data_IF_639097410829
#
_entry.id   IF_639097410829
#
_cell.length_a   1.000
_cell.length_b   1.000
_cell.length_c   1.000
_cell.angle_alpha   90.00
_cell.angle_beta   90.00
_cell.angle_gamma   90.00
#
_symmetry.space_group_name_H-M   'P 1'
#
loop_
_entity.id
_entity.type
_entity.pdbx_description
1 polymer ?
#
# COMPACT_ATOMS: atom_id res chain seq x y z
N UNK A 1 11.35 1.91 16.40
CA UNK A 1 12.39 0.88 15.96
C UNK A 1 12.81 1.38 14.66
N UNK A 2 12.41 2.81 14.05
CA UNK A 2 12.25 3.38 12.85
C UNK A 2 13.54 4.55 12.31
N UNK A 3 14.49 4.27 13.49
CA UNK A 3 15.65 5.58 13.36
C UNK A 3 16.39 5.58 12.12
N UNK A 4 16.76 4.46 11.93
CA UNK A 4 17.73 4.17 10.96
C UNK A 4 18.07 4.27 9.67
N UNK A 5 16.71 5.24 8.98
CA UNK A 5 16.49 5.30 7.94
C UNK A 5 16.28 4.01 6.53
N UNK A 6 16.47 4.11 5.55
CA UNK A 6 16.23 2.87 4.88
C UNK A 6 17.36 2.82 3.27
N UNK A 7 18.02 1.33 3.66
CA UNK A 7 19.68 1.21 2.65
C UNK A 7 18.74 1.61 1.27
N UNK A 8 19.25 2.09 0.26
CA UNK A 8 18.98 2.32 -1.09
C UNK A 8 20.77 2.38 -1.61
N UNK A 9 20.92 1.41 -2.62
CA UNK A 9 22.44 1.61 -3.30
C UNK A 9 23.07 1.43 -2.51
N UNK A 10 23.01 0.89 -1.51
CA UNK A 10 24.20 0.60 -0.04
C UNK A 10 24.47 2.00 0.72
N UNK A 11 23.61 2.85 0.24
CA UNK A 11 23.46 4.12 1.26
C UNK A 11 22.39 4.43 2.42
N UNK A 12 22.46 4.64 3.40
CA UNK A 12 21.43 4.91 4.57
C UNK A 12 20.76 6.21 3.83
N UNK A 13 19.30 6.43 3.48
CA UNK A 13 18.89 7.37 3.19
C UNK A 13 17.74 7.63 4.36
N UNK A 14 17.52 8.80 5.00
CA UNK A 14 15.88 8.95 5.45
C UNK A 14 14.92 8.41 5.11
N UNK A 15 14.21 7.77 5.97
CA UNK A 15 12.62 7.24 5.62
C UNK A 15 12.02 8.25 4.84
N UNK A 16 11.75 9.37 5.56
CA UNK A 16 11.06 10.15 4.85
C UNK A 16 10.97 10.37 4.04
N UNK A 17 12.55 11.18 3.37
CA UNK A 17 13.17 11.13 2.13
C UNK A 17 12.70 10.50 1.20
N UNK A 18 12.62 8.43 1.10
CA UNK A 18 12.75 8.22 0.55
C UNK A 18 10.79 7.93 -0.04
N UNK A 19 10.34 7.85 1.24
CA UNK A 19 8.51 8.16 0.79
C UNK A 19 7.99 9.28 -0.23
N UNK A 20 8.86 10.32 0.55
CA UNK A 20 8.48 11.47 -0.33
C UNK A 20 8.98 11.65 -2.01
N UNK A 21 10.42 10.97 -2.20
CA UNK A 21 10.26 10.74 -3.65
C UNK A 21 9.57 9.48 -4.33
N UNK A 22 9.06 8.78 -3.44
CA UNK A 22 8.17 7.63 -3.76
C UNK A 22 7.09 8.52 -4.21
N UNK A 23 6.41 9.13 -3.40
CA UNK A 23 5.30 9.79 -3.83
C UNK A 23 4.96 10.30 -4.97
N UNK A 24 6.29 11.30 -5.28
CA UNK A 24 6.27 12.70 -6.38
C UNK A 24 6.39 11.72 -7.92
N UNK A 25 6.87 10.30 -7.81
CA UNK A 25 5.92 9.40 -9.15
C UNK A 25 5.44 8.44 -8.77
N UNK A 26 4.67 8.51 -7.69
CA UNK A 26 3.70 7.55 -7.55
C UNK A 26 2.31 7.45 -8.33
N UNK A 27 1.87 8.65 -8.83
CA UNK A 27 0.63 8.88 -10.06
C UNK A 27 1.18 8.62 -11.31
N UNK A 28 2.55 8.37 -11.85
CA UNK A 28 3.03 8.29 -13.07
C UNK A 28 3.09 6.08 -13.03
N UNK A 29 3.43 5.73 -12.20
CA UNK A 29 3.67 3.83 -11.92
C UNK A 29 2.36 3.19 -11.06
N UNK A 30 1.55 4.29 -10.54
CA UNK A 30 0.55 3.21 -9.50
C UNK A 30 -0.50 2.47 -10.88
N UNK A 31 -0.52 0.79 -9.99
CA UNK A 31 -1.25 0.00 -11.18
C UNK A 31 -0.55 -0.45 -12.65
N UNK A 32 0.95 0.15 -12.44
CA UNK A 32 1.25 0.03 -13.55
C UNK A 32 2.33 -1.58 -13.78
N UNK A 33 2.53 -2.60 -14.83
CA UNK A 33 3.33 -3.50 -14.97
C UNK A 33 4.51 -3.14 -15.01
N UNK A 34 5.40 -2.43 -14.42
CA UNK A 34 6.50 -1.99 -14.98
C UNK A 34 7.40 -3.15 -13.96
N UNK A 35 8.91 -3.06 -14.46
CA UNK A 35 9.94 -4.63 -14.23
C UNK A 35 9.92 -4.36 -12.60
N UNK A 36 9.40 -3.68 -11.39
CA UNK A 36 9.21 -4.11 -10.28
C UNK A 36 7.78 -4.15 -9.58
N UNK A 37 7.14 -4.29 -10.53
CA UNK A 37 5.47 -4.49 -10.27
C UNK A 37 4.89 -5.90 -10.14
N UNK A 38 4.60 -6.37 -8.43
CA UNK A 38 4.37 -7.45 -8.96
C UNK A 38 2.42 -7.98 -9.14
N UNK A 39 2.20 -8.56 -9.24
CA UNK A 39 0.84 -8.90 -9.03
C UNK A 39 -0.22 -8.91 -7.68
N UNK A 40 -0.78 -8.03 -7.54
CA UNK A 40 -1.33 -8.37 -6.47
C UNK A 40 -2.58 -8.71 -6.72
N UNK A 41 -3.63 -9.85 -6.16
CA UNK A 41 -4.88 -9.91 -5.63
C UNK A 41 -5.60 -9.73 -4.52
N UNK A 42 -6.78 -8.77 -4.22
CA UNK A 42 -7.33 -8.81 -3.02
C UNK A 42 -8.56 -9.12 -2.93
N UNK A 43 -8.92 -9.78 -1.87
CA UNK A 43 -10.17 -10.55 -1.62
C UNK A 43 -11.32 -9.29 -0.21
N UNK A 44 -12.56 -9.72 -0.90
CA UNK A 44 -13.29 -9.05 -0.08
C UNK A 44 -13.90 -9.66 1.33
N UNK A 45 -13.62 -9.60 2.89
CA UNK A 45 -13.63 -10.55 3.76
C UNK A 45 -14.84 -10.77 3.26
N UNK A 46 -14.66 -12.79 3.63
CA UNK A 46 -15.95 -13.43 3.83
C UNK A 46 -16.96 -13.37 2.57
N UNK A 47 -16.11 -13.31 1.37
CA UNK A 47 -16.44 -12.96 0.11
C UNK A 47 -15.92 -13.65 -0.95
N UNK A 48 -16.71 -14.15 -1.75
CA UNK A 48 -14.97 -14.66 -3.23
C UNK A 48 -14.56 -13.32 -4.29
N UNK A 49 -15.83 -12.23 -3.99
CA UNK A 49 -14.99 -11.06 -4.68
C UNK A 49 -13.59 -10.84 -4.46
N UNK A 50 -13.15 -10.39 -5.66
CA UNK A 50 -11.19 -10.17 -5.27
C UNK A 50 -11.52 -9.05 -6.66
N UNK A 51 -10.32 -8.46 -6.58
CA UNK A 51 -9.71 -7.56 -8.00
C UNK A 51 -8.03 -7.68 -7.73
N UNK A 52 -7.81 -7.97 -8.80
CA UNK A 52 -6.03 -7.34 -9.05
C UNK A 52 -5.37 -6.28 -9.29
N UNK A 53 -4.11 -6.04 -8.66
CA UNK A 53 -3.37 -4.57 -9.18
C UNK A 53 -2.05 -5.19 -9.24
N UNK A 54 -1.22 -4.40 -9.95
CA UNK A 54 0.05 -4.40 -10.16
C UNK A 54 0.66 -3.33 -9.21
N UNK A 55 1.50 -3.92 -8.05
CA UNK A 55 2.01 -2.86 -6.90
C UNK A 55 3.30 -3.21 -6.80
N UNK A 56 4.28 -2.26 -6.48
CA UNK A 56 5.34 -2.30 -6.38
C UNK A 56 5.65 -1.94 -4.32
N UNK A 57 6.42 -3.36 -4.06
CA UNK A 57 6.84 -3.70 -2.88
C UNK A 57 7.00 -2.18 -1.92
N UNK A 58 7.88 -1.64 -2.45
CA UNK A 58 8.72 -0.70 -1.98
C UNK A 58 7.40 0.67 -1.27
N UNK A 59 6.67 0.81 -1.63
CA UNK A 59 5.32 1.96 -1.71
C UNK A 59 5.05 1.28 -0.53
N UNK A 60 3.89 0.24 -0.27
CA UNK A 60 3.22 -0.62 0.20
C UNK A 60 4.58 -1.13 1.60
N UNK A 61 5.32 -1.82 1.71
CA UNK A 61 5.93 -1.81 2.85
C UNK A 61 6.60 -0.75 3.88
N UNK A 62 7.31 -0.30 2.93
CA UNK A 62 7.71 1.64 3.98
C UNK A 62 6.08 1.98 4.44
N UNK A 63 5.12 2.16 3.91
CA UNK A 63 3.99 2.48 4.62
C UNK A 63 3.02 2.03 5.53
N UNK A 64 3.26 0.65 5.51
CA UNK A 64 2.64 -0.51 6.42
C UNK A 64 2.67 -1.58 6.42
N UNK A 65 2.83 -1.85 7.66
CA UNK A 65 3.69 -3.15 8.56
C UNK A 65 3.00 -4.22 8.30
N UNK A 66 1.44 -4.47 7.91
CA UNK A 66 1.09 -6.00 7.07
C UNK A 66 1.80 -5.84 5.98
N UNK A 67 2.08 -4.67 5.22
CA UNK A 67 2.45 -5.62 3.75
C UNK A 67 4.13 -5.39 3.77
N UNK A 68 4.80 -5.07 4.84
CA UNK A 68 6.41 -4.81 4.96
C UNK A 68 6.72 -6.59 5.38
N UNK A 69 5.53 -7.12 6.23
CA UNK A 69 5.92 -8.74 6.58
C UNK A 69 5.17 -9.42 5.44
N UNK A 70 4.24 -9.37 4.72
CA UNK A 70 3.75 -9.86 3.97
C UNK A 70 5.50 -9.95 2.56
N UNK A 71 5.72 -8.87 2.34
CA UNK A 71 6.68 -9.71 1.64
C UNK A 71 8.46 -9.49 1.92
N UNK A 72 8.46 -9.27 3.08
CA UNK A 72 9.83 -9.64 3.73
C UNK A 72 9.42 -11.95 4.06
N UNK A 73 8.41 -12.05 4.35
CA UNK A 73 8.05 -13.28 4.32
C UNK A 73 8.13 -14.04 2.78
N UNK A 74 7.71 -13.54 1.48
CA UNK A 74 7.58 -13.94 0.49
C UNK A 74 9.04 -14.06 -0.12
N UNK A 75 9.83 -12.78 0.18
CA UNK A 75 11.14 -13.10 -0.26
C UNK A 75 11.59 -13.76 0.31
N UNK A 76 11.62 -14.38 1.89
CA UNK A 76 12.76 -15.55 2.58
C UNK A 76 12.29 -16.84 1.84
N UNK A 77 10.88 -17.11 1.37
CA UNK A 77 10.36 -18.48 1.34
C UNK A 77 10.52 -18.62 0.03
N UNK A 78 11.08 -17.71 -0.98
CA UNK A 78 11.05 -17.62 -2.31
C UNK A 78 9.86 -18.09 -2.94
N UNK A 79 8.99 -17.49 -2.72
CA UNK A 79 7.52 -17.78 -3.52
C UNK A 79 7.20 -17.14 -4.25
N UNK A 80 7.03 -18.04 -5.28
CA UNK A 80 6.39 -17.49 -6.67
C UNK A 80 5.36 -17.03 -7.43
N UNK A 81 4.35 -16.10 -7.73
CA UNK A 81 3.15 -16.30 -8.04
C UNK A 81 2.06 -14.56 -7.89
N UNK A 82 0.97 -14.93 -7.89
CA UNK A 82 0.27 -14.17 -7.56
C UNK A 82 0.07 -14.09 -6.15
N UNK A 83 0.30 -12.38 -5.19
CA UNK A 83 0.72 -12.66 -3.99
C UNK A 83 -1.42 -12.13 -3.88
N UNK A 84 -1.59 -13.13 -2.70
CA UNK A 84 -2.91 -12.86 -2.47
C UNK A 84 -3.11 -12.54 -0.68
N UNK A 85 -4.31 -11.29 -0.30
CA UNK A 85 -4.31 -10.95 0.55
C UNK A 85 -5.98 -10.74 0.99
N UNK A 86 -6.39 -10.40 1.70
CA UNK A 86 -8.09 -10.27 1.89
C UNK A 86 -8.02 -9.26 2.76
N UNK A 87 -9.04 -8.42 2.48
CA UNK A 87 -9.66 -7.22 3.31
C UNK A 87 -10.87 -6.41 3.78
N UNK A 88 -11.25 -5.37 4.80
CA UNK A 88 -12.44 -5.53 5.13
C UNK A 88 -13.20 -5.26 3.87
N UNK A 89 -12.78 -4.38 3.15
CA UNK A 89 -13.53 -3.67 1.65
C UNK A 89 -12.91 -3.69 0.75
N UNK A 90 -12.89 -4.60 -0.20
CA UNK A 90 -12.97 -4.10 -1.88
C UNK A 90 -12.98 -2.77 -3.00
N UNK A 91 -14.10 -2.14 -2.40
CA UNK A 91 -14.63 -0.95 -2.89
C UNK A 91 -13.43 0.03 -2.06
N UNK A 92 -13.03 0.07 -1.12
CA UNK A 92 -12.38 1.01 -0.47
C UNK A 92 -10.71 1.22 -1.00
N UNK A 93 -10.45 -0.16 -1.15
CA UNK A 93 -9.21 -0.36 -1.24
C UNK A 93 -8.54 0.54 -2.22
N UNK A 94 -9.10 0.07 -3.80
CA UNK A 94 -8.31 1.23 -4.59
C UNK A 94 -8.14 2.53 -4.32
N UNK A 95 -8.73 3.56 -3.13
CA UNK A 95 -8.19 4.52 -2.86
C UNK A 95 -7.71 4.64 -1.80
N UNK A 96 -7.04 3.59 -1.11
CA UNK A 96 -6.01 3.71 0.13
C UNK A 96 -5.24 3.14 -0.93
N UNK A 97 -4.94 2.09 -1.99
CA UNK A 97 -3.88 1.90 -2.89
C UNK A 97 -3.27 3.54 -3.35
N UNK A 98 -4.24 4.34 -3.53
CA UNK A 98 -4.06 5.47 -4.39
C UNK A 98 -3.04 6.49 -3.28
N UNK A 99 -3.58 6.41 -2.14
CA UNK A 99 -2.93 7.13 -0.85
C UNK A 99 -1.61 6.54 -0.69
N UNK A 100 -1.11 5.28 -0.73
CA UNK A 100 -0.30 5.02 -0.52
C UNK A 100 1.07 5.47 -1.44
N UNK A 101 0.27 5.27 -2.71
CA UNK A 101 0.97 6.11 -4.06
C UNK A 101 1.42 7.11 -4.14
N UNK A 102 0.81 7.92 -3.36
CA UNK A 102 0.93 9.77 -3.74
C UNK A 102 0.79 10.54 -2.29
N UNK A 103 0.61 9.73 -1.09
CA UNK A 103 0.31 10.64 -0.08
C UNK A 103 -0.52 12.00 0.49
N UNK A 104 -1.28 12.01 -0.73
CA UNK A 104 -2.72 12.92 -0.91
C UNK A 104 -4.03 13.05 -0.24
N UNK A 105 -3.58 12.84 1.60
CA UNK A 105 -4.56 13.29 2.10
C UNK A 105 -5.93 13.81 1.76
N UNK A 106 -6.26 14.75 1.12
CA UNK A 106 -6.94 15.42 0.44
C UNK A 106 -8.16 14.39 -0.43
N UNK A 107 -7.67 13.73 -0.85
CA UNK A 107 -8.59 12.75 -1.88
C UNK A 107 -9.43 11.89 -1.06
N UNK A 108 -8.99 11.43 0.52
CA UNK A 108 -9.55 10.86 1.36
C UNK A 108 -10.43 11.26 2.25
N UNK A 109 -10.35 12.51 2.39
CA UNK A 109 -11.61 13.45 2.77
C UNK A 109 -12.28 13.75 2.10
N UNK A 110 -11.87 14.13 0.85
CA UNK A 110 -12.96 14.39 -0.18
C UNK A 110 -13.97 13.28 -0.19
N UNK A 111 -13.19 12.01 -0.77
CA UNK A 111 -14.36 10.77 -0.68
C UNK A 111 -15.00 10.64 0.96
N UNK A 112 -14.47 10.54 1.75
CA UNK A 112 -15.12 10.63 3.19
C UNK A 112 -16.20 11.51 3.40
N UNK A 113 -16.27 12.79 2.32
CA UNK A 113 -17.25 13.83 2.82
C UNK A 113 -18.47 13.10 1.89
N UNK A 114 -18.34 12.50 0.99
CA UNK A 114 -19.27 12.09 -0.21
C UNK A 114 -20.02 10.88 0.12
N UNK A 115 -19.45 10.20 0.41
CA UNK A 115 -19.60 8.53 1.07
C UNK A 115 -19.74 8.07 2.44
N UNK A 116 -20.09 7.99 2.92
CA UNK A 116 -19.80 7.39 4.38
C UNK A 116 -19.77 5.86 4.63
N UNK A 117 -20.28 5.12 3.65
CA UNK A 117 -19.91 3.76 3.68
C UNK A 117 -18.42 3.56 3.05
N UNK A 118 -18.02 4.31 1.76
CA UNK A 118 -17.01 4.44 1.71
C UNK A 118 -15.94 4.44 2.80
N UNK A 119 -16.25 5.77 3.11
CA UNK A 119 -15.05 6.47 4.15
C UNK A 119 -14.78 5.57 5.44
N UNK A 120 -15.85 4.52 5.58
CA UNK A 120 -15.82 2.84 7.01
C UNK A 120 -15.21 2.41 6.31
N UNK A 121 -15.30 1.86 4.92
CA UNK A 121 -14.49 0.88 4.70
C UNK A 121 -12.85 1.00 4.05
N UNK A 122 -12.74 3.12 3.81
CA UNK A 122 -11.12 3.55 3.71
C UNK A 122 -10.68 2.80 5.39
N UNK A 123 -11.23 3.71 6.15
CA UNK A 123 -10.70 3.67 7.63
C UNK A 123 -10.77 1.78 8.03
N UNK A 124 -11.29 0.96 7.87
CA UNK A 124 -11.16 -0.26 7.99
C UNK A 124 -9.90 -0.63 7.42
N UNK A 125 -9.66 -0.87 6.23
CA UNK A 125 -8.48 -1.04 5.71
C UNK A 125 -7.50 -0.63 6.08
N UNK A 126 -7.63 0.88 6.42
CA UNK A 126 -6.18 1.68 6.93
C UNK A 126 -5.62 0.81 8.43
N UNK A 127 -6.77 0.68 9.51
CA UNK A 127 -6.45 -0.37 10.25
C UNK A 127 -6.00 -1.79 9.84
N UNK A 128 -6.90 -2.97 9.26
CA UNK A 128 -6.34 -3.54 8.59
C UNK A 128 -4.92 -3.88 8.23
N UNK A 129 -4.74 -3.15 7.54
CA UNK A 129 -3.25 -2.92 6.67
C UNK A 129 -2.01 -2.01 7.44
N UNK A 130 -2.41 -1.92 9.26
CA UNK A 130 -1.76 -1.10 9.92
C UNK A 130 -0.83 0.08 9.01
N UNK A 131 -1.63 0.72 8.75
CA UNK A 131 -0.98 2.07 7.46
C UNK A 131 -0.49 2.77 8.38
N UNK A 132 0.42 3.76 8.27
CA UNK A 132 1.13 4.37 9.34
C UNK A 132 1.09 5.62 8.59
N UNK A 133 -0.20 6.45 9.25
CA UNK A 133 -0.51 8.02 9.04
C UNK A 133 -0.43 8.67 9.70
N UNK A 134 0.90 8.69 10.58
CA UNK A 134 1.14 9.89 11.23
C UNK A 134 3.03 10.15 11.09
N UNK A 135 3.19 9.50 10.40
CA UNK A 135 4.86 10.37 9.39
C UNK A 135 4.54 11.22 8.24
N UNK A 136 3.40 11.97 8.24
CA UNK A 136 2.99 13.14 7.24
C UNK A 136 1.53 14.00 7.66
#
# INVERSE_FOLDING_TARGET
MMEEGVEVNGELTPYLYVIEKLHSIGNNVINKKTKDAVPLRVYETGTDKYQEFWVHPMFLSLQSFQFFKLFEEIKENNEEGIIEIEIPSLKSFAVVLYYLYNGDKSKLFEIAKIDESLCKGIMENIECLEINMASF
#
